data_IF_589717848177
#
_entry.id   IF_589717848177
#
_cell.length_a   1.000
_cell.length_b   1.000
_cell.length_c   1.000
_cell.angle_alpha   90.00
_cell.angle_beta   90.00
_cell.angle_gamma   90.00
#
_symmetry.space_group_name_H-M   'P 1'
#
loop_
_entity.id
_entity.type
_entity.pdbx_description
1 polymer ?
#
# COMPACT_ATOMS: atom_id res chain seq x y z
N UNK A 1 -6.65 31.56 -31.34
CA UNK A 1 -6.95 31.12 -29.80
C UNK A 1 -7.08 29.67 -30.33
N UNK A 2 -6.26 28.77 -29.68
CA UNK A 2 -5.97 27.09 -30.32
C UNK A 2 -6.68 26.60 -28.73
N UNK A 3 -8.32 26.30 -28.41
CA UNK A 3 -8.20 24.74 -27.68
C UNK A 3 -7.08 23.69 -27.64
N UNK A 4 -6.72 23.34 -26.47
CA UNK A 4 -5.69 22.32 -26.47
C UNK A 4 -6.92 21.44 -25.27
N UNK A 5 -7.45 21.16 -26.17
CA UNK A 5 -8.37 19.45 -25.41
C UNK A 5 -7.19 18.72 -24.98
N UNK A 6 -6.82 18.27 -23.71
CA UNK A 6 -6.35 16.93 -23.09
C UNK A 6 -6.84 15.62 -23.52
N UNK A 7 -6.70 14.95 -23.69
CA UNK A 7 -7.55 13.86 -23.95
C UNK A 7 -7.26 13.42 -22.23
N UNK A 8 -8.26 13.31 -21.42
CA UNK A 8 -8.48 12.09 -20.38
C UNK A 8 -8.07 10.41 -20.97
N UNK A 9 -7.37 10.33 -20.88
CA UNK A 9 -6.63 8.62 -21.20
C UNK A 9 -6.84 8.32 -19.63
N UNK A 10 -7.87 7.51 -19.13
CA UNK A 10 -7.95 6.84 -17.96
C UNK A 10 -7.08 5.81 -18.24
N UNK A 11 -6.17 6.20 -17.15
CA UNK A 11 -5.19 5.26 -16.65
C UNK A 11 -5.65 3.76 -15.65
N UNK A 12 -6.51 4.04 -15.83
CA UNK A 12 -7.40 2.64 -14.76
C UNK A 12 -7.46 1.60 -15.72
N UNK A 13 -6.66 1.26 -16.68
CA UNK A 13 -6.64 -0.24 -17.31
C UNK A 13 -5.13 -0.81 -17.14
N UNK A 14 -4.13 0.06 -16.68
CA UNK A 14 -2.99 -0.65 -16.57
C UNK A 14 -2.33 -1.81 -15.37
N UNK A 15 -3.13 -2.31 -14.43
CA UNK A 15 -2.92 -3.47 -13.73
C UNK A 15 -3.21 -4.81 -14.25
N UNK A 16 -3.86 -4.66 -15.52
CA UNK A 16 -3.72 -6.17 -16.14
C UNK A 16 -2.89 -6.24 -16.99
N UNK A 17 -1.84 -7.23 -16.38
CA UNK A 17 -0.90 -7.72 -16.77
C UNK A 17 0.89 -8.07 -16.21
N UNK A 18 0.65 -9.05 -15.38
CA UNK A 18 2.21 -10.16 -14.98
C UNK A 18 1.49 -11.44 -15.12
N UNK A 19 2.33 -12.30 -16.30
CA UNK A 19 1.24 -13.25 -16.22
C UNK A 19 1.84 -14.82 -15.49
N UNK A 20 0.47 -14.90 -14.96
CA UNK A 20 1.05 -16.38 -14.87
C UNK A 20 2.07 -16.93 -15.23
N UNK A 21 2.68 -17.74 -15.35
CA UNK A 21 3.82 -18.65 -15.91
C UNK A 21 3.49 -19.40 -14.47
N UNK A 22 2.50 -20.42 -15.02
CA UNK A 22 2.24 -22.38 -14.74
C UNK A 22 3.69 -22.67 -14.76
N UNK A 23 4.24 -22.95 -13.65
CA UNK A 23 5.01 -24.30 -13.28
C UNK A 23 4.24 -24.42 -11.53
N UNK A 24 3.95 -25.69 -11.52
CA UNK A 24 3.26 -26.36 -10.41
C UNK A 24 4.48 -25.96 -9.04
N UNK A 25 3.73 -26.14 -8.25
CA UNK A 25 4.66 -26.00 -6.67
C UNK A 25 3.79 -26.98 -6.20
N UNK A 26 4.37 -28.59 -6.20
CA UNK A 26 4.06 -29.61 -4.90
C UNK A 26 4.92 -29.38 -4.15
N UNK A 27 4.38 -29.50 -2.68
CA UNK A 27 5.16 -29.78 -1.83
C UNK A 27 4.88 -28.78 -0.53
N UNK A 28 4.45 -29.25 0.29
CA UNK A 28 4.07 -28.70 1.73
C UNK A 28 5.01 -28.36 2.44
N UNK A 29 4.81 -27.67 3.68
CA UNK A 29 5.68 -27.50 5.08
C UNK A 29 4.84 -27.33 5.82
N UNK A 30 5.21 -28.66 6.95
CA UNK A 30 4.93 -28.07 8.28
C UNK A 30 5.84 -26.99 9.43
N UNK A 31 5.15 -26.52 10.58
CA UNK A 31 5.25 -25.37 10.74
C UNK A 31 6.74 -25.30 11.40
N UNK A 32 7.41 -24.73 11.29
CA UNK A 32 8.85 -24.68 11.87
C UNK A 32 8.94 -23.35 13.06
N UNK A 33 8.78 -23.85 14.56
CA UNK A 33 8.81 -23.43 15.21
C UNK A 33 10.18 -22.41 15.60
N UNK A 34 9.70 -21.33 15.61
CA UNK A 34 11.04 -20.33 16.19
C UNK A 34 11.23 -19.83 17.85
N UNK A 35 12.27 -20.38 18.33
CA UNK A 35 12.84 -20.36 19.41
C UNK A 35 13.91 -19.04 19.38
N UNK A 36 13.37 -18.12 20.44
CA UNK A 36 14.26 -16.94 21.08
C UNK A 36 15.65 -16.61 21.36
N UNK A 37 16.30 -15.30 20.74
CA UNK A 37 17.51 -14.76 21.34
C UNK A 37 17.22 -13.22 20.91
N UNK A 38 16.87 -12.52 21.66
CA UNK A 38 17.53 -11.61 22.62
C UNK A 38 18.37 -10.61 21.88
N UNK A 39 18.12 -8.82 22.12
CA UNK A 39 17.86 -8.16 22.89
C UNK A 39 18.81 -6.85 22.04
N UNK A 40 18.67 -6.12 21.45
CA UNK A 40 19.44 -4.49 21.82
C UNK A 40 18.21 -3.31 20.74
N UNK A 41 18.28 -2.31 21.63
CA UNK A 41 17.44 -1.45 21.21
C UNK A 41 15.80 -0.70 21.28
N UNK A 42 15.77 0.03 22.61
CA UNK A 42 14.52 0.45 22.83
C UNK A 42 13.97 1.69 22.14
N UNK A 43 13.47 0.96 20.94
CA UNK A 43 12.01 2.14 20.62
C UNK A 43 11.13 1.69 19.36
N UNK A 44 10.99 0.32 19.38
CA UNK A 44 10.33 -0.48 18.21
C UNK A 44 9.85 -1.51 19.37
N UNK A 45 8.86 -1.27 20.19
CA UNK A 45 7.83 -2.32 20.59
C UNK A 45 6.48 -1.52 21.15
N UNK A 46 5.86 -1.89 19.90
CA UNK A 46 3.97 -2.25 20.27
C UNK A 46 3.58 -2.00 19.28
N UNK A 47 3.64 -2.96 18.31
CA UNK A 47 2.50 -3.04 17.62
C UNK A 47 2.70 -4.52 17.05
N UNK A 48 3.48 -5.76 17.82
CA UNK A 48 3.23 -6.78 17.67
C UNK A 48 1.76 -7.56 18.08
N UNK A 49 1.23 -8.03 16.81
CA UNK A 49 -0.18 -9.34 17.13
C UNK A 49 -1.16 -8.29 18.30
N UNK A 50 -1.36 -7.72 18.20
CA UNK A 50 -2.55 -6.84 19.04
C UNK A 50 -3.88 -6.58 18.39
N UNK A 51 -3.97 -7.21 16.83
CA UNK A 51 -4.82 -7.24 15.65
C UNK A 51 -6.20 -7.71 16.37
N UNK A 52 -5.70 -9.16 17.12
CA UNK A 52 -6.81 -10.01 17.56
C UNK A 52 -7.64 -9.88 18.98
N UNK A 53 -7.15 -8.81 19.48
CA UNK A 53 -8.49 -8.12 20.23
C UNK A 53 -8.87 -6.98 19.73
N UNK A 54 -8.97 -6.50 18.60
CA UNK A 54 -10.11 -5.41 17.95
C UNK A 54 -11.04 -6.02 17.69
N UNK A 55 -12.09 -4.67 18.53
CA UNK A 55 -13.85 -5.08 18.02
C UNK A 55 -14.08 -4.56 16.76
N UNK A 56 -15.23 -4.97 15.81
CA UNK A 56 -15.66 -4.28 14.86
C UNK A 56 -16.88 -2.68 14.73
N UNK A 57 -16.07 -2.60 13.79
CA UNK A 57 -16.54 -1.33 13.73
C UNK A 57 -18.35 -1.18 13.28
N UNK A 58 -19.03 -0.73 13.76
CA UNK A 58 -20.55 -0.37 13.46
C UNK A 58 -20.67 -0.10 11.84
N UNK A 59 -21.44 -0.40 11.45
CA UNK A 59 -21.81 0.11 9.97
C UNK A 59 -22.18 1.32 10.02
N UNK A 60 -22.57 2.29 10.77
CA UNK A 60 -22.80 3.90 10.99
C UNK A 60 -21.37 3.87 11.59
N UNK A 61 -20.22 3.39 12.12
CA UNK A 61 -19.03 4.06 12.09
C UNK A 61 -17.76 4.10 10.88
N UNK A 62 -18.33 3.01 9.82
CA UNK A 62 -17.92 2.88 8.48
C UNK A 62 -18.76 3.58 7.71
N UNK A 63 -19.88 4.11 7.47
CA UNK A 63 -20.44 5.48 7.17
C UNK A 63 -20.24 6.47 7.46
N UNK A 64 -19.82 6.80 8.74
CA UNK A 64 -19.33 8.23 8.72
C UNK A 64 -17.81 8.26 8.52
N UNK A 65 -16.99 7.33 8.45
CA UNK A 65 -15.98 7.13 7.45
C UNK A 65 -15.72 7.76 6.49
N UNK A 66 -16.91 7.27 5.64
CA UNK A 66 -17.06 7.23 4.33
C UNK A 66 -17.77 8.78 4.01
N UNK A 67 -18.34 9.19 4.91
CA UNK A 67 -18.73 10.97 4.67
C UNK A 67 -17.73 12.11 5.18
N UNK A 68 -16.86 11.71 6.07
CA UNK A 68 -15.64 12.15 6.55
C UNK A 68 -14.78 12.42 5.24
N UNK A 69 -14.74 12.02 3.86
CA UNK A 69 -13.49 11.42 3.22
C UNK A 69 -13.72 13.28 1.97
N UNK A 70 -13.10 14.33 2.25
CA UNK A 70 -12.99 15.43 1.77
C UNK A 70 -12.29 16.11 2.12
N UNK A 71 -11.45 17.33 1.57
CA UNK A 71 -10.74 18.18 1.83
C UNK A 71 -10.83 19.07 2.95
N UNK A 72 -9.61 19.30 3.44
CA UNK A 72 -9.19 20.20 5.30
C UNK A 72 -9.53 19.33 6.23
N UNK A 73 -10.39 18.10 6.29
CA UNK A 73 -10.61 16.83 7.47
C UNK A 73 -9.85 16.63 7.86
N UNK A 74 -9.47 16.47 9.24
CA UNK A 74 -8.58 15.08 9.89
C UNK A 74 -10.12 14.26 10.64
N UNK A 75 -9.43 13.09 10.07
CA UNK A 75 -10.12 11.93 10.28
C UNK A 75 -9.64 11.21 11.08
N UNK A 76 -10.06 10.55 12.51
CA UNK A 76 -9.38 9.83 13.35
C UNK A 76 -10.43 8.54 14.06
N UNK A 77 -9.61 7.58 13.69
CA UNK A 77 -10.14 6.62 13.79
C UNK A 77 -10.54 5.89 15.16
N UNK A 78 -11.11 5.26 15.56
CA UNK A 78 -11.37 4.29 16.31
C UNK A 78 -10.13 3.14 16.41
N UNK A 79 -9.62 2.63 17.61
CA UNK A 79 -9.04 1.30 17.05
C UNK A 79 -9.74 -0.25 17.06
N UNK A 80 -10.44 -0.32 15.93
CA UNK A 80 -10.91 -1.42 15.44
C UNK A 80 -10.95 -1.59 14.04
N UNK A 81 -11.89 -2.83 13.56
CA UNK A 81 -11.63 -3.46 12.49
C UNK A 81 -13.11 -2.76 11.56
N UNK A 82 -12.94 -2.73 10.43
CA UNK A 82 -13.35 -1.52 9.89
C UNK A 82 -13.31 -2.48 8.37
N UNK A 83 -14.29 -2.99 8.27
CA UNK A 83 -15.10 -4.15 7.39
C UNK A 83 -15.43 -3.22 6.38
N UNK A 84 -14.62 -2.92 4.79
CA UNK A 84 -15.18 -2.32 4.35
C UNK A 84 -15.71 -3.24 2.62
N UNK A 85 -17.18 -2.44 2.12
CA UNK A 85 -17.59 -2.67 1.07
C UNK A 85 -17.34 -1.95 -0.26
N UNK A 86 -16.01 -1.08 -0.10
CA UNK A 86 -15.69 -0.23 -1.18
C UNK A 86 -14.95 0.42 -0.86
N UNK A 87 -14.01 0.86 -2.11
CA UNK A 87 -12.35 1.29 -1.72
C UNK A 87 -12.58 3.18 -0.79
N UNK A 88 -11.65 3.12 0.28
CA UNK A 88 -11.57 4.85 0.23
C UNK A 88 -11.37 5.43 -0.70
N UNK A 89 -11.62 6.13 -1.11
CA UNK A 89 -11.34 6.79 -2.15
C UNK A 89 -11.05 8.11 -1.70
N UNK A 90 -10.19 8.99 -2.32
CA UNK A 90 -9.57 9.98 -2.29
C UNK A 90 -9.46 10.90 -3.69
N UNK A 91 -10.37 11.04 -4.20
CA UNK A 91 -10.62 12.16 -5.21
C UNK A 91 -10.93 13.34 -5.26
N UNK A 92 -9.51 13.77 -6.29
CA UNK A 92 -9.77 15.38 -5.69
C UNK A 92 -9.99 16.10 -4.50
N UNK A 93 -9.70 15.36 -3.26
CA UNK A 93 -9.50 15.62 -1.88
C UNK A 93 -7.98 16.41 -1.70
N UNK A 94 -7.90 17.20 -1.11
CA UNK A 94 -6.52 18.57 -0.66
C UNK A 94 -6.75 18.76 0.62
N UNK A 95 -5.34 18.88 1.57
CA UNK A 95 -5.10 19.08 2.56
C UNK A 95 -5.57 17.79 4.01
N UNK A 96 -5.62 16.50 3.81
CA UNK A 96 -6.60 15.41 4.26
C UNK A 96 -5.57 14.67 5.16
N UNK A 97 -6.08 14.22 6.51
CA UNK A 97 -5.27 13.40 7.08
C UNK A 97 -6.18 12.28 7.26
N UNK A 98 -5.89 10.71 7.40
CA UNK A 98 -6.84 9.42 7.66
C UNK A 98 -5.91 9.44 9.09
N UNK A 99 -5.55 9.36 10.16
CA UNK A 99 -5.18 8.69 11.53
C UNK A 99 -6.13 7.66 11.81
N UNK A 100 -5.44 6.57 11.48
CA UNK A 100 -6.16 5.02 11.45
C UNK A 100 -6.11 5.21 13.17
N UNK A 101 -4.86 5.35 14.11
CA UNK A 101 -5.04 5.03 15.37
C UNK A 101 -4.84 4.14 15.66
N UNK A 102 -4.34 3.17 15.09
CA UNK A 102 -4.47 1.34 15.52
C UNK A 102 -5.38 0.75 14.56
N UNK A 103 -6.02 1.40 13.84
CA UNK A 103 -7.47 0.48 12.79
C UNK A 103 -6.51 -0.11 12.14
N UNK A 104 -8.01 -1.14 12.03
CA UNK A 104 -7.44 -2.28 11.07
C UNK A 104 -8.75 -1.99 9.72
N UNK A 105 -8.32 -1.43 8.75
CA UNK A 105 -8.93 -1.36 7.37
C UNK A 105 -8.65 -2.61 6.55
N UNK A 106 -10.45 -3.57 6.42
CA UNK A 106 -10.17 -4.58 5.46
C UNK A 106 -11.75 -4.49 4.46
N UNK A 107 -10.72 -4.33 2.94
CA UNK A 107 -11.95 -4.48 2.04
C UNK A 107 -12.08 -5.86 1.31
N UNK A 108 -13.37 -6.14 1.48
CA UNK A 108 -14.38 -7.16 0.86
C UNK A 108 -13.76 -7.53 -0.11
N UNK A 109 -13.81 -6.66 -1.43
CA UNK A 109 -13.95 -6.58 -2.55
C UNK A 109 -12.37 -6.90 -2.73
N UNK A 110 -11.85 -8.19 -3.41
CA UNK A 110 -10.44 -8.53 -3.53
C UNK A 110 -9.76 -8.25 -4.83
N UNK A 111 -10.92 -7.57 -6.08
CA UNK A 111 -10.48 -7.16 -6.99
C UNK A 111 -9.77 -5.05 -7.47
N UNK A 112 -9.81 -5.15 -6.10
CA UNK A 112 -9.86 -3.28 -5.71
C UNK A 112 -9.17 -2.65 -4.92
N UNK A 113 -9.07 -1.66 -4.93
CA UNK A 113 -7.71 -1.07 -3.49
C UNK A 113 -8.24 -0.88 -2.50
N UNK A 114 -7.76 -1.22 -1.18
CA UNK A 114 -7.88 -0.80 0.03
C UNK A 114 -8.17 0.38 -0.29
N UNK A 115 -7.23 0.90 -0.47
CA UNK A 115 -7.55 3.22 -0.44
C UNK A 115 -7.00 3.35 -1.98
N UNK A 116 -7.80 4.38 -1.88
CA UNK A 116 -7.46 5.27 -3.84
C UNK A 116 -6.93 6.78 -3.09
N UNK A 117 -5.64 7.08 -3.71
CA UNK A 117 -5.69 8.96 -3.94
C UNK A 117 -5.46 8.91 -5.22
N UNK A 118 -6.32 9.85 -5.50
CA UNK A 118 -6.07 10.52 -7.31
C UNK A 118 -6.52 12.11 -7.01
N UNK A 119 -6.12 12.82 -8.33
CA UNK A 119 -5.91 13.83 -8.61
C UNK A 119 -5.38 14.97 -7.35
N UNK A 120 -4.81 14.80 -6.01
CA UNK A 120 -4.89 14.67 -4.78
C UNK A 120 -3.56 16.05 -4.08
N UNK A 121 -3.45 16.20 -3.09
CA UNK A 121 -2.15 16.96 -2.72
C UNK A 121 -2.62 17.16 -1.20
N UNK A 122 -1.29 17.12 -0.33
CA UNK A 122 -1.33 17.16 0.78
C UNK A 122 -2.48 16.03 1.72
N UNK A 123 -2.04 15.31 1.14
CA UNK A 123 -2.71 13.82 2.24
C UNK A 123 -1.88 13.06 2.68
N UNK A 124 -2.05 12.72 4.36
CA UNK A 124 -1.55 12.05 5.00
C UNK A 124 -2.41 11.20 5.39
N UNK A 125 -1.68 9.64 5.32
CA UNK A 125 -2.33 8.57 5.92
C UNK A 125 -1.69 7.61 6.98
N UNK A 126 -2.07 7.73 7.98
CA UNK A 126 -0.83 7.31 8.63
C UNK A 126 -1.78 6.18 10.33
N UNK A 127 -0.92 5.65 11.03
CA UNK A 127 -1.35 4.77 11.96
C UNK A 127 -2.35 4.03 12.47
N UNK A 128 -2.42 3.11 10.46
CA UNK A 128 -3.29 2.18 10.08
C UNK A 128 -2.63 0.30 9.78
N UNK A 129 -3.28 -0.39 9.76
CA UNK A 129 -2.95 -1.69 9.23
C UNK A 129 -4.57 -1.80 7.91
N UNK A 130 -4.02 -1.96 6.73
CA UNK A 130 -4.57 -1.85 5.25
C UNK A 130 -4.49 -3.42 4.93
N UNK A 131 -5.62 -4.33 4.72
CA UNK A 131 -5.64 -5.66 3.69
C UNK A 131 -6.36 -5.86 3.47
N UNK A 132 -6.80 -7.01 2.21
CA UNK A 132 -7.91 -7.14 1.90
C UNK A 132 -8.24 -8.58 2.76
N UNK A 133 -9.61 -8.83 2.67
CA UNK A 133 -10.32 -10.31 3.01
C UNK A 133 -8.98 -11.37 2.90
N UNK A 134 -8.75 -12.14 3.74
CA UNK A 134 -7.80 -13.15 3.15
C UNK A 134 -8.21 -13.90 2.22
N UNK A 135 -8.01 -14.41 1.27
CA UNK A 135 -8.06 -15.19 0.28
C UNK A 135 -8.79 -16.70 0.90
N UNK A 136 -9.75 -17.00 0.96
CA UNK A 136 -10.52 -18.70 0.28
C UNK A 136 -9.89 -18.67 -1.20
N UNK A 137 -8.92 -19.54 -0.96
CA UNK A 137 -8.02 -19.92 -2.81
C UNK A 137 -7.38 -19.80 -3.16
N UNK A 138 -7.31 -20.16 -4.58
CA UNK A 138 -5.91 -19.66 -5.52
C UNK A 138 -5.93 -18.50 -6.08
N UNK A 139 -6.96 -17.80 -6.10
CA UNK A 139 -7.05 -16.76 -6.55
C UNK A 139 -6.79 -15.68 -5.86
N UNK A 140 -5.52 -14.93 -5.93
CA UNK A 140 -4.99 -14.18 -5.34
C UNK A 140 -5.36 -12.48 -5.49
N UNK A 141 -5.46 -11.95 -4.77
CA UNK A 141 -5.97 -10.20 -4.95
C UNK A 141 -5.62 -9.51 -5.91
N UNK A 142 -6.35 -8.88 -6.78
CA UNK A 142 -5.86 -7.89 -7.66
C UNK A 142 -5.73 -6.89 -7.34
N UNK A 143 -6.43 -5.82 -6.23
CA UNK A 143 -5.95 -4.57 -6.16
C UNK A 143 -4.48 -4.36 -5.58
N UNK A 144 -4.54 -3.07 -5.29
CA UNK A 144 -3.06 -2.81 -4.50
C UNK A 144 -3.59 -2.55 -2.99
N UNK A 145 -3.13 -2.18 -2.03
CA UNK A 145 -3.10 -2.10 -0.67
C UNK A 145 -3.80 -0.57 -1.05
N UNK A 146 -2.60 0.13 -1.64
CA UNK A 146 -2.41 1.84 -1.61
C UNK A 146 -2.41 2.37 -2.86
N UNK A 147 -3.24 2.87 -3.54
CA UNK A 147 -2.92 3.22 -4.88
C UNK A 147 -2.78 4.81 -5.06
N UNK A 148 -2.29 5.57 -5.69
CA UNK A 148 -1.97 6.46 -5.70
C UNK A 148 -1.63 7.37 -7.10
N UNK A 149 -2.60 8.13 -7.69
CA UNK A 149 -2.35 8.58 -9.06
C UNK A 149 -2.40 10.00 -8.79
N UNK A 150 -1.52 10.52 -10.08
CA UNK A 150 -1.74 12.32 -10.38
C UNK A 150 -1.59 13.34 -9.21
N UNK A 151 -0.98 12.87 -8.33
CA UNK A 151 -1.09 13.34 -6.67
C UNK A 151 0.14 14.01 -6.44
N UNK A 152 0.21 15.04 -5.73
CA UNK A 152 0.94 15.69 -5.13
C UNK A 152 0.83 15.73 -3.47
N UNK A 153 2.86 15.69 -2.67
CA UNK A 153 2.66 15.83 -1.25
C UNK A 153 1.96 15.13 -0.74
N UNK A 154 2.04 13.75 -1.13
CA UNK A 154 1.41 12.50 -0.12
C UNK A 154 2.35 11.58 0.71
N UNK A 155 1.96 11.35 1.85
CA UNK A 155 2.42 10.82 3.21
C UNK A 155 1.97 9.35 3.31
N UNK A 156 2.36 8.30 3.39
CA UNK A 156 2.14 7.42 4.32
C UNK A 156 3.07 6.68 5.22
N UNK A 157 2.67 6.79 6.32
CA UNK A 157 3.21 6.79 7.27
C UNK A 157 3.08 5.83 8.72
N UNK A 158 4.15 5.10 9.39
CA UNK A 158 3.89 3.98 10.39
C UNK A 158 2.42 2.86 9.97
N UNK A 159 1.97 2.50 9.17
CA UNK A 159 1.21 1.70 8.18
C UNK A 159 1.56 0.08 8.52
N UNK A 160 1.11 -0.63 8.25
CA UNK A 160 0.90 -2.38 7.74
C UNK A 160 0.31 -2.62 6.61
N UNK A 161 1.20 -2.50 5.87
CA UNK A 161 0.40 -2.79 4.56
C UNK A 161 0.50 -4.37 4.03
N UNK A 162 -0.52 -5.49 4.83
CA UNK A 162 -0.30 -6.24 4.28
C UNK A 162 -1.26 -6.88 3.12
N UNK A 163 -0.68 -7.17 2.01
CA UNK A 163 -1.57 -6.87 1.19
C UNK A 163 -1.30 -9.09 0.39
N UNK A 164 -2.28 -9.38 0.25
CA UNK A 164 -3.09 -10.94 -0.10
C UNK A 164 -2.98 -9.92 -1.42
N UNK A 165 -3.18 -9.09 -1.95
CA UNK A 165 -3.11 -8.39 -3.04
C UNK A 165 -2.19 -8.41 -3.86
N UNK A 166 -2.15 -7.86 -5.10
CA UNK A 166 -0.73 -7.36 -5.82
C UNK A 166 0.58 -6.59 -5.53
N UNK A 167 0.10 -5.26 -4.54
CA UNK A 167 1.44 -3.95 -4.99
C UNK A 167 0.60 -3.58 -3.05
N UNK A 168 1.74 -3.29 -2.39
CA UNK A 168 1.53 -2.63 -1.25
C UNK A 168 1.03 -1.15 -1.31
N UNK A 169 2.11 -0.67 -2.62
CA UNK A 169 2.06 0.73 -2.59
C UNK A 169 1.97 0.81 -4.49
N UNK A 170 1.39 1.33 -5.30
CA UNK A 170 1.42 1.60 -6.44
C UNK A 170 1.34 3.27 -6.59
N UNK A 171 2.03 3.89 -7.22
CA UNK A 171 2.50 5.63 -7.88
C UNK A 171 2.82 5.75 -8.84
N UNK A 172 1.33 6.37 -9.30
CA UNK A 172 1.74 6.70 -11.37
C UNK A 172 1.55 8.50 -11.20
N UNK A 173 2.82 9.42 -11.68
CA UNK A 173 2.71 10.24 -11.80
C UNK A 173 2.30 10.87 -10.25
N UNK A 174 3.08 10.49 -9.39
CA UNK A 174 2.94 11.53 -8.01
C UNK A 174 4.58 12.47 -7.44
N UNK A 175 4.31 13.45 -7.52
CA UNK A 175 5.14 14.35 -6.72
C UNK A 175 5.23 14.58 -5.80
N UNK A 176 6.29 13.95 -4.85
CA UNK A 176 6.82 14.28 -3.59
C UNK A 176 6.21 13.08 -2.46
N UNK A 177 6.01 12.26 -3.36
CA UNK A 177 5.78 10.78 -2.22
C UNK A 177 6.28 10.15 -0.63
N UNK A 178 6.07 10.60 0.18
CA UNK A 178 6.88 9.69 1.32
C UNK A 178 6.60 8.99 2.11
N UNK A 179 7.19 7.87 2.11
CA UNK A 179 6.53 6.31 2.92
C UNK A 179 7.93 6.24 4.07
N UNK A 180 7.21 6.40 4.92
CA UNK A 180 7.90 5.98 6.05
C UNK A 180 7.60 5.51 6.82
N UNK A 181 8.46 4.83 7.88
CA UNK A 181 8.29 3.74 9.17
C UNK A 181 7.01 2.54 8.68
N UNK A 182 6.80 2.40 7.07
CA UNK A 182 6.07 1.12 7.10
C UNK A 182 6.19 -0.28 7.29
N UNK A 183 5.50 -1.10 7.21
CA UNK A 183 6.17 -2.69 7.37
C UNK A 183 5.10 -2.72 6.11
N UNK A 184 5.49 -3.40 5.21
CA UNK A 184 4.55 -3.96 3.73
C UNK A 184 5.27 -5.14 3.20
N UNK A 185 4.15 -6.25 3.73
CA UNK A 185 4.42 -7.92 3.45
C UNK A 185 3.45 -8.24 2.58
N UNK A 186 3.71 -9.68 2.43
CA UNK A 186 2.75 -10.67 1.93
C UNK A 186 1.87 -10.42 0.56
N UNK A 187 2.55 -8.58 -0.03
CA UNK A 187 1.88 -8.53 -1.30
C UNK A 187 2.20 -9.52 -2.75
N UNK A 188 1.36 -10.01 -3.44
CA UNK A 188 1.52 -11.22 -3.86
C UNK A 188 2.82 -10.22 -5.18
N UNK A 189 2.64 -9.33 -5.77
CA UNK A 189 4.22 -9.30 -6.50
C UNK A 189 5.21 -8.43 -5.93
N UNK A 190 4.68 -7.01 -5.79
CA UNK A 190 5.46 -6.18 -5.08
C UNK A 190 5.13 -5.41 -3.76
N UNK A 191 6.18 -5.14 -3.05
CA UNK A 191 5.94 -4.20 -1.70
C UNK A 191 5.61 -2.67 -2.43
N UNK A 192 6.34 -2.31 -3.00
CA UNK A 192 5.71 -0.62 -4.11
C UNK A 192 6.18 -0.88 -5.14
N UNK A 193 5.25 -0.37 -6.00
CA UNK A 193 5.47 -0.16 -8.19
C UNK A 193 5.40 1.36 -8.11
N UNK A 194 6.11 1.76 -8.33
CA UNK A 194 5.90 3.29 -9.67
C UNK A 194 6.63 3.56 -10.78
N UNK A 195 6.02 4.62 -11.20
CA UNK A 195 7.04 5.05 -12.74
C UNK A 195 7.52 6.44 -12.74
N UNK A 196 8.17 6.24 -13.91
CA UNK A 196 9.03 7.36 -14.21
C UNK A 196 9.05 8.65 -13.63
N UNK A 197 7.70 9.11 -13.97
CA UNK A 197 7.28 10.10 -13.47
C UNK A 197 7.05 10.27 -11.77
N UNK A 198 7.35 9.52 -11.05
CA UNK A 198 6.87 9.40 -9.96
C UNK A 198 7.89 9.86 -9.04
N UNK A 199 7.99 11.08 -8.02
CA UNK A 199 9.37 11.27 -6.92
C UNK A 199 9.39 10.53 -5.82
N UNK A 200 10.05 10.04 -5.12
CA UNK A 200 9.13 8.98 -4.07
C UNK A 200 10.70 9.22 -3.48
N UNK A 201 10.41 9.31 -1.77
CA UNK A 201 11.37 9.19 -0.89
C UNK A 201 10.95 8.08 0.34
N UNK A 202 11.83 6.80 0.80
CA UNK A 202 11.44 5.54 0.94
C UNK A 202 12.44 5.94 2.53
N UNK A 203 11.67 5.69 3.97
CA UNK A 203 12.78 5.70 4.61
C UNK A 203 12.48 4.68 5.77
N UNK A 204 13.31 4.00 6.62
CA UNK A 204 12.74 3.42 7.77
C UNK A 204 11.50 2.40 7.39
N UNK A 205 11.42 1.91 6.41
CA UNK A 205 10.70 0.80 5.97
C UNK A 205 11.00 -0.49 6.30
N UNK A 206 10.21 -1.53 6.66
CA UNK A 206 10.36 -2.93 6.64
C UNK A 206 10.16 -3.51 5.43
N UNK A 207 10.50 -4.20 4.40
CA UNK A 207 9.88 -4.97 3.47
C UNK A 207 10.00 -6.24 3.85
N UNK A 208 9.30 -7.35 3.53
CA UNK A 208 9.15 -8.81 3.84
C UNK A 208 8.06 -9.53 2.50
N UNK A 209 8.47 -11.14 2.68
CA UNK A 209 7.99 -11.73 1.76
C UNK A 209 7.12 -10.99 0.85
N UNK A 210 7.81 -10.28 -0.29
CA UNK A 210 6.53 -9.77 -1.24
C UNK A 210 7.37 -10.43 -2.54
N UNK A 211 6.00 -10.78 -3.37
CA UNK A 211 6.10 -11.70 -4.30
C UNK A 211 6.39 -13.00 -4.29
N UNK A 212 6.46 -13.68 -5.36
CA UNK A 212 6.50 -15.43 -5.16
C UNK A 212 7.69 -15.59 -5.07
N UNK A 213 8.99 -14.85 -4.96
CA UNK A 213 10.16 -15.26 -4.10
C UNK A 213 10.15 -14.62 -2.32
N UNK A 214 9.61 -13.76 -2.36
CA UNK A 214 9.93 -13.13 -1.31
C UNK A 214 10.23 -11.82 -1.03
N UNK A 215 11.25 -11.76 -2.41
CA UNK A 215 11.79 -10.56 -2.44
C UNK A 215 11.51 -9.65 -3.22
N UNK A 216 10.59 -9.33 -3.87
CA UNK A 216 10.38 -8.31 -5.07
C UNK A 216 9.50 -6.79 -4.21
N UNK A 217 10.41 -6.25 -3.61
CA UNK A 217 10.39 -5.72 -2.30
C UNK A 217 9.61 -4.00 -3.30
N UNK A 218 10.59 -3.55 -3.97
CA UNK A 218 10.36 -2.55 -4.97
C UNK A 218 10.93 -2.55 -6.50
N UNK A 219 10.19 -1.99 -7.00
CA UNK A 219 9.91 -2.00 -8.45
C UNK A 219 9.49 -0.02 -9.21
N UNK A 220 10.68 0.05 -10.39
CA UNK A 220 10.48 1.41 -10.62
C UNK A 220 10.31 0.89 -12.50
N UNK A 221 8.73 1.22 -13.04
CA UNK A 221 8.73 0.87 -14.10
C UNK A 221 9.49 1.70 -15.09
N UNK A 222 9.40 1.61 -16.09
CA UNK A 222 11.10 2.50 -17.32
C UNK A 222 9.89 2.52 -18.23
N UNK A 223 8.71 1.97 -18.32
CA UNK A 223 8.06 2.41 -19.51
C UNK A 223 6.13 2.59 -19.03
N UNK A 224 5.32 3.13 -19.77
CA UNK A 224 4.00 3.32 -19.07
C UNK A 224 3.39 1.96 -19.49
N UNK A 225 3.56 0.60 -20.10
CA UNK A 225 3.04 -0.73 -20.43
C UNK A 225 3.58 -1.28 -19.29
N UNK A 226 4.03 -0.71 -18.34
CA UNK A 226 4.94 -2.21 -17.39
C UNK A 226 5.74 -3.45 -17.64
N UNK A 227 6.72 -2.64 -19.10
CA UNK A 227 6.85 -3.89 -19.77
C UNK A 227 8.51 -3.94 -19.00
N UNK A 228 8.87 -2.91 -18.86
CA UNK A 228 10.68 -2.75 -18.20
C UNK A 228 10.10 -2.19 -16.96
N UNK A 229 10.80 -3.06 -16.14
CA UNK A 229 10.71 -2.89 -14.79
C UNK A 229 12.25 -3.08 -14.07
N UNK A 230 12.66 -1.87 -13.46
CA UNK A 230 13.76 -2.07 -12.70
C UNK A 230 13.79 -2.50 -11.16
N UNK A 231 13.95 -3.60 -10.49
CA UNK A 231 14.39 -4.21 -9.65
C UNK A 231 15.10 -3.60 -8.47
N UNK A 232 14.63 -3.10 -7.50
CA UNK A 232 15.43 -2.49 -6.50
C UNK A 232 15.35 -3.45 -5.35
N UNK A 233 16.87 -3.43 -4.85
CA UNK A 233 17.35 -4.44 -3.79
C UNK A 233 17.39 -4.07 -2.39
N UNK A 234 18.30 -2.46 -2.60
CA UNK A 234 18.87 -2.38 -1.13
C UNK A 234 18.54 -0.40 -1.48
N UNK A 235 18.84 0.29 -0.67
CA UNK A 235 19.16 2.02 -0.13
C UNK A 235 19.72 2.22 -1.15
N UNK A 236 19.34 3.14 -2.56
CA UNK A 236 20.05 4.00 -3.43
C UNK A 236 19.70 5.44 -3.41
N UNK A 237 20.12 6.34 -4.15
CA UNK A 237 19.56 8.01 -4.50
C UNK A 237 19.84 7.50 -5.66
N UNK A 238 18.87 7.58 -6.69
CA UNK A 238 18.16 7.90 -8.01
C UNK A 238 17.41 8.99 -8.43
N UNK A 239 17.04 9.16 -10.11
CA UNK A 239 16.34 10.48 -10.34
C UNK A 239 14.76 9.91 -9.81
N UNK A 240 14.15 10.73 -9.42
CA UNK A 240 13.26 10.14 -8.60
C UNK A 240 12.80 9.43 -7.35
N UNK A 241 13.97 9.33 -6.80
CA UNK A 241 13.96 8.09 -5.43
C UNK A 241 15.34 8.33 -4.74
N UNK A 242 14.41 8.65 -3.12
CA UNK A 242 15.46 8.44 -2.48
C UNK A 242 15.06 7.66 -1.76
N UNK A 243 16.31 6.83 -1.13
CA UNK A 243 15.83 5.67 -0.17
C UNK A 243 17.38 5.86 1.21
N UNK A 244 16.72 5.34 2.41
CA UNK A 244 17.32 4.95 3.48
C UNK A 244 17.17 4.38 4.73
N UNK A 245 17.93 3.63 5.39
CA UNK A 245 17.49 3.08 6.39
C UNK A 245 16.43 2.03 5.86
N UNK A 246 15.92 1.63 4.77
CA UNK A 246 15.28 0.88 4.78
C UNK A 246 15.87 -0.93 4.87
N UNK A 247 14.75 -2.19 5.47
CA UNK A 247 15.02 -3.30 5.49
C UNK A 247 14.44 -4.73 4.84
N UNK A 248 15.20 -4.86 3.90
CA UNK A 248 14.45 -5.81 2.87
C UNK A 248 15.13 -7.43 3.23
N UNK A 249 13.63 -8.01 3.89
CA UNK A 249 14.27 -9.63 4.38
C UNK A 249 13.37 -10.27 3.79
#
# INVERSE_FOLDING_TARGET
MRNHTLPFLSLLAVLLFVACGDRGYTGGNTPATLTDATSSGKAARVYADSDSSLTTASEDEVNALFASLQSGEIVTLEPKRYYLDAPIELDGVDDFVLDGNGAVLILRNKDEDVLRVSSSTNVILKNFKATHVEPEGPLGCRGSVINVFYSSDIMVENCRLNGSGLIGIAAFNVKNLRATHNYIYNNSQYGILFDTDTSIDLSYNRFEDNGASGTMHLAKALDPGLTEIDQITKDQVAEGLKMSRNRFN
#
